data_IF_471687975671
#
_entry.id   IF_471687975671
#
_cell.length_a   1.000
_cell.length_b   1.000
_cell.length_c   1.000
_cell.angle_alpha   90.00
_cell.angle_beta   90.00
_cell.angle_gamma   90.00
#
_symmetry.space_group_name_H-M   'P 1'
#
loop_
_entity.id
_entity.type
_entity.pdbx_description
1 polymer ?
#
# COMPACT_ATOMS: atom_id res chain seq x y z
N UNK A 1 10.52 -29.16 -23.39
CA UNK A 1 9.22 -28.58 -22.25
C UNK A 1 9.71 -27.05 -22.20
N UNK A 2 8.79 -25.83 -22.24
CA UNK A 2 9.33 -25.11 -22.18
C UNK A 2 8.33 -24.30 -21.05
N UNK A 3 9.42 -23.71 -20.00
CA UNK A 3 8.38 -23.32 -18.56
C UNK A 3 7.64 -21.90 -19.28
N UNK A 4 6.47 -21.84 -18.54
CA UNK A 4 5.72 -20.83 -19.05
C UNK A 4 5.99 -19.68 -17.85
N UNK A 5 6.82 -18.95 -17.66
CA UNK A 5 7.23 -18.05 -16.29
C UNK A 5 5.79 -16.72 -16.44
N UNK A 6 4.98 -16.92 -15.62
CA UNK A 6 3.89 -16.12 -15.46
C UNK A 6 4.40 -14.58 -14.85
N UNK A 7 4.77 -13.86 -15.74
CA UNK A 7 5.23 -12.47 -15.11
C UNK A 7 4.30 -11.71 -15.21
N UNK A 8 3.24 -11.92 -14.73
CA UNK A 8 1.79 -10.92 -14.81
C UNK A 8 2.03 -10.28 -13.88
N UNK A 9 2.92 -11.25 -12.20
CA UNK A 9 3.36 -10.88 -10.81
C UNK A 9 4.52 -9.83 -11.03
N UNK A 10 5.48 -9.74 -12.15
CA UNK A 10 6.38 -8.98 -12.06
C UNK A 10 6.10 -7.65 -12.65
N UNK A 11 4.50 -7.72 -13.47
CA UNK A 11 4.00 -6.19 -13.93
C UNK A 11 3.53 -5.36 -12.92
N UNK A 12 3.19 -6.12 -11.50
CA UNK A 12 2.40 -4.78 -10.66
C UNK A 12 3.42 -4.01 -10.47
N UNK A 13 3.70 -2.92 -10.93
CA UNK A 13 4.54 -1.72 -10.82
C UNK A 13 3.43 -0.93 -10.17
N UNK A 14 3.43 -0.82 -8.93
CA UNK A 14 2.88 0.10 -8.20
C UNK A 14 3.54 1.23 -7.97
N UNK A 15 3.22 2.20 -8.90
CA UNK A 15 3.49 3.58 -9.25
C UNK A 15 3.28 4.36 -7.73
N UNK A 16 3.96 4.44 -6.55
CA UNK A 16 3.98 5.12 -5.16
C UNK A 16 4.57 6.44 -5.86
N UNK A 17 3.35 7.88 -5.67
CA UNK A 17 3.85 8.97 -5.50
C UNK A 17 5.17 9.42 -4.64
N UNK A 18 6.69 9.30 -4.76
CA UNK A 18 7.36 10.10 -4.12
C UNK A 18 7.43 9.83 -2.36
N UNK A 19 5.92 10.90 -2.29
CA UNK A 19 5.47 11.18 -1.24
C UNK A 19 5.12 10.16 -0.71
N UNK A 20 3.97 9.42 -1.07
CA UNK A 20 3.23 8.14 -0.47
C UNK A 20 4.60 7.15 -0.09
N UNK A 21 5.03 7.03 -0.80
CA UNK A 21 6.85 5.90 -0.64
C UNK A 21 7.35 6.33 0.77
N UNK A 22 7.77 7.89 0.64
CA UNK A 22 8.72 8.48 2.01
C UNK A 22 7.84 8.19 3.04
N UNK A 23 6.14 8.09 2.70
CA UNK A 23 5.59 8.45 4.06
C UNK A 23 5.27 6.94 4.84
N UNK A 24 5.51 6.03 4.02
CA UNK A 24 5.21 4.84 3.99
C UNK A 24 6.44 4.04 4.81
N UNK A 25 7.84 4.35 3.87
CA UNK A 25 8.62 4.28 4.70
C UNK A 25 9.29 4.55 6.39
N UNK A 26 8.92 5.83 6.36
CA UNK A 26 8.90 6.32 7.68
C UNK A 26 7.97 5.87 8.80
N UNK A 27 6.97 5.37 8.19
CA UNK A 27 5.74 4.67 9.71
C UNK A 27 6.89 3.63 9.70
N UNK A 28 7.52 2.67 8.63
CA UNK A 28 7.97 1.31 8.60
C UNK A 28 8.98 1.36 9.75
N UNK A 29 9.86 2.10 9.14
CA UNK A 29 10.89 2.81 9.85
C UNK A 29 10.82 2.93 11.38
N UNK A 30 9.93 3.31 11.84
CA UNK A 30 8.98 3.64 13.10
C UNK A 30 8.05 2.53 13.96
N UNK A 31 8.31 1.45 13.37
CA UNK A 31 7.07 0.11 13.67
C UNK A 31 5.39 0.62 13.77
N UNK A 32 5.23 1.72 12.88
CA UNK A 32 4.00 2.62 12.99
C UNK A 32 3.12 1.90 12.39
N UNK A 33 1.84 1.60 12.22
CA UNK A 33 0.69 1.62 11.61
C UNK A 33 0.54 3.35 10.55
N UNK A 34 0.34 3.12 9.22
CA UNK A 34 -0.63 4.09 8.58
C UNK A 34 -1.71 4.35 8.85
N UNK A 35 -2.34 5.60 9.47
CA UNK A 35 -3.87 5.85 9.67
C UNK A 35 -3.95 6.46 7.94
N UNK A 36 -4.74 6.73 7.44
CA UNK A 36 -5.08 7.52 5.80
C UNK A 36 -6.36 7.77 5.70
N UNK A 37 -6.64 8.50 5.61
CA UNK A 37 -7.97 8.36 4.71
C UNK A 37 -7.93 8.36 3.47
N UNK A 38 -6.90 8.35 3.04
CA UNK A 38 -6.84 7.90 1.21
C UNK A 38 -6.70 6.55 0.50
N UNK A 39 -7.74 6.01 -0.21
CA UNK A 39 -8.55 4.90 -0.37
C UNK A 39 -6.82 4.31 -1.24
N UNK A 40 -6.30 4.45 -2.05
CA UNK A 40 -5.16 4.81 -2.72
C UNK A 40 -3.71 3.91 -1.81
N UNK A 41 -3.77 5.35 -0.76
CA UNK A 41 -2.66 5.04 -0.30
C UNK A 41 -2.99 3.87 1.05
N UNK A 42 -3.52 3.78 1.26
CA UNK A 42 -3.91 2.36 1.93
C UNK A 42 -4.42 0.83 0.93
N UNK A 43 -4.61 1.08 -0.25
CA UNK A 43 -4.06 -0.45 -0.84
C UNK A 43 -2.97 -0.30 -1.92
N UNK A 44 -2.39 0.92 -1.46
CA UNK A 44 -0.72 0.98 -2.18
C UNK A 44 -0.03 0.09 -0.86
N UNK A 45 0.11 0.57 0.67
CA UNK A 45 0.59 -0.38 1.72
C UNK A 45 0.06 -1.42 2.10
N UNK A 46 -1.34 -1.76 1.62
CA UNK A 46 -2.00 -3.20 1.78
C UNK A 46 -0.69 -4.04 0.92
N UNK A 47 -0.91 -3.70 -0.65
CA UNK A 47 -0.27 -4.44 -1.41
C UNK A 47 1.82 -4.72 -1.03
N UNK A 48 2.13 -3.80 -0.86
CA UNK A 48 3.25 -4.03 0.28
C UNK A 48 3.59 -4.84 1.16
N UNK A 49 2.10 -5.17 1.87
CA UNK A 49 2.15 -5.80 3.55
C UNK A 49 2.41 -5.13 4.49
N UNK A 50 2.42 -3.70 4.45
CA UNK A 50 2.68 -2.74 5.43
C UNK A 50 1.44 -2.58 6.76
N UNK A 51 1.18 -2.34 7.91
CA UNK A 51 0.62 -2.13 8.70
C UNK A 51 -0.45 -0.86 8.01
N UNK A 52 -1.73 -1.05 7.89
CA UNK A 52 -2.59 0.30 7.33
C UNK A 52 -3.91 0.19 7.80
N UNK A 53 -4.44 1.07 8.62
CA UNK A 53 -5.97 1.37 8.83
C UNK A 53 -6.59 2.70 7.49
N UNK A 54 -7.28 2.03 7.22
CA UNK A 54 -8.24 3.32 6.14
C UNK A 54 -9.59 3.91 7.53
N UNK A 55 -9.59 5.07 7.16
CA UNK A 55 -10.22 6.23 7.96
C UNK A 55 -11.25 5.87 6.84
N UNK A 56 -12.72 4.80 7.51
CA UNK A 56 -14.26 4.69 7.50
C UNK A 56 -14.65 6.21 8.26
N UNK A 57 -15.30 6.87 7.76
CA UNK A 57 -16.44 7.52 8.56
C UNK A 57 -17.69 7.27 8.68
N UNK A 58 -18.11 6.56 10.09
CA UNK A 58 -19.84 6.28 9.66
C UNK A 58 -20.09 7.52 9.61
N UNK A 59 -21.20 7.50 8.93
CA UNK A 59 -22.29 9.17 8.88
C UNK A 59 -23.04 8.73 10.10
N UNK A 60 -22.61 10.12 11.02
CA UNK A 60 -23.49 10.16 12.43
C UNK A 60 -24.70 10.24 11.76
N UNK A 61 -25.19 9.22 12.50
CA UNK A 61 -26.98 9.19 12.42
C UNK A 61 -27.56 10.72 13.05
#
# INVERSE_FOLDING_TARGET
MTTYVDTSVLAAHYTLRTLDALHLAVAESAEASTLTADKRLAAEAQALGLPVKLLAISPRR
#
